data_IF_353460442340
#
_entry.id   IF_353460442340
#
_cell.length_a   1.000
_cell.length_b   1.000
_cell.length_c   1.000
_cell.angle_alpha   90.00
_cell.angle_beta   90.00
_cell.angle_gamma   90.00
#
_symmetry.space_group_name_H-M   'P 1'
#
loop_
_entity.id
_entity.type
_entity.pdbx_description
1 polymer ?
#
# COMPACT_ATOMS: atom_id res chain seq x y z
N UNK A 1 9.13 2.61 16.94
CA UNK A 1 7.88 2.80 16.82
C UNK A 1 7.57 4.31 17.15
N UNK A 2 6.67 5.02 16.68
CA UNK A 2 6.31 6.57 16.10
C UNK A 2 6.07 6.89 17.86
N UNK A 3 5.90 8.01 18.42
CA UNK A 3 5.65 8.15 19.79
C UNK A 3 4.28 9.11 20.05
N UNK A 4 4.27 9.84 18.52
CA UNK A 4 3.08 10.85 18.23
C UNK A 4 2.60 11.50 16.93
N UNK A 5 1.80 12.05 16.76
CA UNK A 5 1.13 12.39 15.26
C UNK A 5 0.84 13.80 15.55
N UNK A 6 1.19 15.04 15.39
CA UNK A 6 0.98 16.42 15.54
C UNK A 6 0.18 16.85 13.87
N UNK A 7 -0.07 17.94 14.16
CA UNK A 7 -0.95 18.63 12.89
C UNK A 7 -1.08 20.22 13.36
N UNK A 8 -0.24 20.49 12.67
CA UNK A 8 0.21 22.37 12.49
C UNK A 8 -0.03 22.71 11.20
N UNK A 9 -0.54 23.99 11.45
CA UNK A 9 -1.02 25.21 10.58
C UNK A 9 -0.19 26.22 11.12
N UNK A 10 0.43 27.07 10.13
CA UNK A 10 1.24 28.09 10.29
C UNK A 10 0.50 29.68 9.33
N UNK A 11 0.00 30.21 10.49
CA UNK A 11 -0.39 31.73 10.21
C UNK A 11 0.29 33.02 10.33
N UNK A 12 0.04 33.67 8.82
CA UNK A 12 0.62 34.42 9.05
C UNK A 12 1.13 35.80 10.47
N UNK A 13 -0.30 35.82 11.43
CA UNK A 13 -0.36 36.24 11.87
C UNK A 13 -0.39 35.96 13.60
N UNK A 14 -0.49 34.94 13.70
CA UNK A 14 -0.58 33.57 14.31
C UNK A 14 0.73 33.49 14.95
N UNK A 15 1.62 32.82 13.73
CA UNK A 15 2.96 32.13 13.65
C UNK A 15 2.07 30.75 13.61
N UNK A 16 2.55 29.42 14.39
CA UNK A 16 2.23 28.36 14.44
C UNK A 16 1.26 27.81 16.01
N UNK A 17 -0.04 27.13 14.77
CA UNK A 17 -1.46 27.12 15.79
C UNK A 17 -1.05 25.32 15.30
N UNK A 18 -1.71 24.86 16.35
CA UNK A 18 -1.78 22.89 16.57
C UNK A 18 -3.12 22.94 16.47
N UNK A 19 -3.82 22.15 15.24
CA UNK A 19 -4.71 21.57 14.85
C UNK A 19 -5.47 20.47 15.93
N UNK A 20 -4.41 19.69 15.85
CA UNK A 20 -4.70 18.25 16.80
C UNK A 20 -3.08 17.75 17.10
N UNK A 21 -3.53 16.71 17.93
CA UNK A 21 -2.22 15.74 18.06
C UNK A 21 -2.80 14.37 18.65
N UNK A 22 -1.88 13.42 18.48
CA UNK A 22 -2.28 12.02 18.76
C UNK A 22 -0.69 11.69 19.41
N UNK A 23 -1.16 10.79 20.45
CA UNK A 23 -2.10 10.81 21.55
C UNK A 23 -1.78 12.36 22.10
N UNK A 24 -2.96 12.79 22.59
CA UNK A 24 -3.26 13.90 23.39
C UNK A 24 -2.29 14.85 24.01
N UNK A 25 -2.05 14.31 25.20
CA UNK A 25 -0.41 14.51 25.57
C UNK A 25 0.25 15.17 24.84
N UNK A 26 0.47 14.27 23.89
CA UNK A 26 1.55 14.51 23.03
C UNK A 26 2.41 16.38 22.73
N UNK A 27 3.40 16.88 23.46
CA UNK A 27 3.82 18.51 23.04
C UNK A 27 4.66 18.32 22.36
N UNK A 28 5.31 19.09 20.98
CA UNK A 28 6.72 19.59 20.88
C UNK A 28 6.45 20.90 20.98
N UNK A 29 7.87 20.99 21.46
CA UNK A 29 8.20 22.59 21.80
C UNK A 29 8.16 23.57 20.97
N UNK A 30 7.72 25.12 20.87
CA UNK A 30 7.17 25.63 19.68
C UNK A 30 8.80 26.08 19.31
N UNK A 31 9.50 26.46 19.59
CA UNK A 31 11.30 26.49 18.97
C UNK A 31 11.51 25.28 18.52
N UNK A 32 10.85 23.97 18.46
CA UNK A 32 11.32 22.82 17.60
C UNK A 32 10.02 22.89 16.11
N UNK A 33 8.96 23.04 16.89
CA UNK A 33 7.87 23.76 15.22
C UNK A 33 8.56 24.53 14.77
N UNK A 34 8.97 25.39 15.20
CA UNK A 34 9.45 26.82 14.44
C UNK A 34 10.92 26.69 13.67
N UNK A 35 11.68 25.49 14.22
CA UNK A 35 13.11 25.00 13.23
C UNK A 35 12.34 24.47 12.26
N UNK A 36 11.11 23.45 12.21
CA UNK A 36 10.66 22.57 10.67
C UNK A 36 10.25 23.49 10.14
N UNK A 37 9.37 24.71 10.56
CA UNK A 37 8.70 25.68 9.70
C UNK A 37 10.25 26.20 9.31
N UNK A 38 11.28 26.54 9.56
CA UNK A 38 11.91 27.60 8.66
C UNK A 38 12.47 26.43 7.69
N UNK A 39 12.66 24.89 8.09
CA UNK A 39 13.27 24.13 7.14
C UNK A 39 12.66 24.16 6.01
N UNK A 40 11.02 23.28 5.84
CA UNK A 40 10.28 23.56 4.87
C UNK A 40 10.16 25.00 4.19
N UNK A 41 10.03 26.20 5.02
CA UNK A 41 10.19 27.27 3.76
C UNK A 41 11.23 27.53 3.34
N UNK A 42 12.94 27.07 3.71
CA UNK A 42 13.83 27.20 2.93
C UNK A 42 13.75 26.45 1.66
N UNK A 43 12.98 25.12 1.35
CA UNK A 43 12.73 24.52 0.03
C UNK A 43 11.52 24.59 -0.42
N UNK A 44 10.82 25.50 0.10
CA UNK A 44 9.37 26.81 -0.65
C UNK A 44 8.39 25.65 -1.39
N UNK A 45 8.51 23.83 -1.37
CA UNK A 45 7.45 23.03 -1.96
C UNK A 45 7.29 22.56 -0.87
N UNK A 46 6.14 21.59 -1.24
CA UNK A 46 5.17 20.86 -0.56
C UNK A 46 6.52 19.59 -0.76
N UNK A 47 6.43 18.76 0.61
CA UNK A 47 7.20 17.41 1.06
C UNK A 47 7.59 17.25 2.01
N UNK A 48 8.94 16.20 2.25
CA UNK A 48 9.09 16.07 3.37
C UNK A 48 10.45 16.23 4.30
N UNK A 49 10.98 16.41 5.50
CA UNK A 49 11.88 17.25 6.19
C UNK A 49 11.49 16.60 7.18
N UNK A 50 13.26 15.88 7.12
CA UNK A 50 13.57 15.14 8.84
C UNK A 50 14.30 16.11 9.47
N UNK A 51 14.05 16.49 10.93
CA UNK A 51 14.55 17.11 12.39
C UNK A 51 15.03 16.23 12.94
N UNK A 52 16.54 16.30 13.55
CA UNK A 52 16.59 15.57 14.60
C UNK A 52 16.54 16.84 16.44
N UNK A 53 15.41 16.47 17.03
CA UNK A 53 15.72 17.20 18.23
C UNK A 53 16.02 16.90 19.40
N UNK A 54 17.09 17.10 20.10
CA UNK A 54 17.29 16.49 21.23
C UNK A 54 17.59 14.90 20.63
N UNK A 55 16.81 13.86 21.87
CA UNK A 55 16.58 12.71 21.86
C UNK A 55 15.43 12.21 20.94
N UNK A 56 14.57 12.74 20.03
CA UNK A 56 13.78 12.57 19.26
C UNK A 56 14.02 13.04 17.83
N UNK A 57 13.33 11.69 16.97
CA UNK A 57 13.41 12.87 15.32
C UNK A 57 11.67 12.66 15.00
N UNK A 58 12.22 13.73 14.10
CA UNK A 58 10.89 14.18 13.80
C UNK A 58 10.90 14.00 12.28
N UNK A 59 9.41 13.42 11.65
CA UNK A 59 9.45 13.34 10.17
C UNK A 59 8.10 14.45 9.90
N UNK A 60 8.14 15.33 9.02
CA UNK A 60 7.18 16.49 8.94
C UNK A 60 6.97 16.72 7.42
N UNK A 61 5.96 16.89 7.01
CA UNK A 61 5.19 16.47 5.50
C UNK A 61 4.55 17.76 5.32
N UNK A 62 4.87 18.56 4.47
CA UNK A 62 4.47 20.25 4.06
C UNK A 62 3.45 19.96 2.95
N UNK A 63 2.35 20.62 3.09
CA UNK A 63 1.01 20.31 1.83
C UNK A 63 1.42 21.56 0.98
N UNK A 64 2.19 22.38 0.83
CA UNK A 64 2.64 23.73 0.55
C UNK A 64 2.07 25.03 0.93
N UNK A 65 2.07 25.85 0.18
CA UNK A 65 1.81 27.39 0.45
C UNK A 65 0.25 27.82 0.18
N UNK A 66 -0.49 26.55 -0.41
CA UNK A 66 -2.19 26.69 -0.64
C UNK A 66 -2.97 26.11 0.93
N UNK A 67 -2.40 25.53 1.37
CA UNK A 67 -2.92 24.98 2.63
C UNK A 67 -2.11 25.23 4.10
N UNK A 68 -1.22 25.25 3.82
CA UNK A 68 0.50 25.69 5.00
C UNK A 68 0.33 24.75 6.05
N UNK A 69 -0.14 23.40 5.83
CA UNK A 69 -0.24 22.42 7.07
C UNK A 69 0.66 21.71 6.69
N UNK A 70 1.55 21.17 8.39
CA UNK A 70 2.32 20.24 8.14
C UNK A 70 1.86 19.44 9.22
N UNK A 71 2.20 18.02 8.84
CA UNK A 71 1.70 16.84 9.47
C UNK A 71 3.49 16.10 9.85
N UNK A 72 3.32 16.12 11.66
CA UNK A 72 4.80 15.59 12.13
C UNK A 72 4.36 14.65 12.80
N UNK A 73 5.52 13.38 12.06
CA UNK A 73 4.97 11.97 13.10
C UNK A 73 6.53 12.51 13.84
N UNK A 74 6.39 12.04 15.31
CA UNK A 74 7.39 11.68 16.03
C UNK A 74 8.04 10.21 16.51
N UNK A 75 9.29 10.51 16.36
CA UNK A 75 10.15 9.08 15.93
C UNK A 75 11.01 9.02 17.05
N UNK A 76 11.51 7.50 17.47
CA UNK A 76 12.13 7.24 18.42
C UNK A 76 14.20 8.22 17.73
N UNK A 77 14.72 8.32 18.86
CA UNK A 77 15.96 8.58 18.34
C UNK A 77 17.18 7.69 16.99
N UNK A 78 16.17 5.81 17.21
CA UNK A 78 16.82 5.16 16.30
C UNK A 78 16.17 4.83 14.87
N UNK A 79 15.04 5.57 14.72
CA UNK A 79 14.19 5.80 13.82
C UNK A 79 14.32 6.67 12.03
N UNK A 80 14.34 5.96 11.74
CA UNK A 80 14.35 6.99 10.25
C UNK A 80 13.27 7.59 9.40
N UNK A 81 13.40 9.17 9.79
CA UNK A 81 11.82 9.40 9.02
C UNK A 81 11.97 9.33 7.90
N UNK A 82 12.89 9.04 6.82
CA UNK A 82 12.47 8.80 5.20
C UNK A 82 11.44 8.24 5.29
N UNK A 83 11.42 6.68 5.84
CA UNK A 83 10.57 4.93 5.49
C UNK A 83 8.96 5.70 5.87
N UNK A 84 9.09 7.12 6.78
CA UNK A 84 7.42 7.18 6.74
C UNK A 84 6.79 7.86 5.48
N UNK A 85 8.01 8.85 4.90
CA UNK A 85 7.64 10.08 3.87
C UNK A 85 6.17 9.55 2.77
N UNK A 86 6.17 8.37 2.23
CA UNK A 86 4.93 7.57 1.46
C UNK A 86 3.57 7.89 2.55
N UNK A 87 3.57 7.11 3.41
CA UNK A 87 2.82 6.91 4.81
C UNK A 87 2.31 8.45 5.22
N UNK A 88 3.52 8.94 5.32
CA UNK A 88 2.76 10.98 5.92
C UNK A 88 2.15 11.23 4.69
N UNK A 89 2.85 11.13 3.52
CA UNK A 89 1.69 12.08 2.15
C UNK A 89 0.33 11.36 1.81
N UNK A 90 0.18 10.67 2.39
CA UNK A 90 -0.76 9.51 1.97
C UNK A 90 -2.09 9.99 3.14
N UNK A 91 -1.39 10.05 4.86
CA UNK A 91 -2.55 10.40 5.24
C UNK A 91 -2.85 12.06 5.14
N UNK A 92 -1.87 12.51 4.93
CA UNK A 92 -2.18 14.24 4.81
C UNK A 92 -3.05 14.63 3.84
N UNK A 93 -3.76 13.57 3.03
CA UNK A 93 -4.72 14.16 2.56
C UNK A 93 -6.17 13.54 3.18
N UNK A 94 -6.30 13.08 3.53
CA UNK A 94 -6.89 12.54 4.29
C UNK A 94 -7.47 13.48 5.66
N UNK A 95 -6.30 13.63 6.32
CA UNK A 95 -6.66 15.32 7.17
C UNK A 95 -6.66 16.55 6.40
N UNK A 96 -6.16 16.64 5.46
CA UNK A 96 -6.41 17.65 4.79
C UNK A 96 -8.20 17.68 4.77
N UNK A 97 -8.50 17.22 3.77
CA UNK A 97 -10.22 16.40 3.80
C UNK A 97 -11.29 16.46 5.17
N UNK A 98 -10.52 16.33 6.51
CA UNK A 98 -11.01 16.67 7.32
C UNK A 98 -10.78 17.71 8.28
N UNK A 99 -10.08 18.56 7.86
CA UNK A 99 -8.88 19.45 8.83
C UNK A 99 -10.49 20.96 9.47
N UNK A 100 -11.52 21.16 8.75
CA UNK A 100 -13.14 22.18 8.61
C UNK A 100 -13.75 21.20 9.69
N UNK A 101 -13.53 20.22 9.83
CA UNK A 101 -14.72 19.21 10.85
C UNK A 101 -13.77 18.72 12.18
N UNK A 102 -15.34 18.68 13.29
CA UNK A 102 -15.36 18.30 14.40
C UNK A 102 -14.72 16.65 14.34
N UNK A 103 -14.23 16.13 13.13
CA UNK A 103 -13.54 15.36 12.99
C UNK A 103 -12.59 14.48 13.04
N UNK A 104 -11.69 15.69 12.88
CA UNK A 104 -10.20 15.49 12.71
C UNK A 104 -10.07 14.75 13.90
N UNK A 105 -9.72 15.28 15.37
CA UNK A 105 -9.53 14.37 16.52
C UNK A 105 -9.97 12.68 16.76
N UNK A 106 -10.73 12.41 15.71
CA UNK A 106 -11.44 10.60 15.68
C UNK A 106 -10.68 10.19 15.01
N UNK A 107 -10.43 10.87 13.96
CA UNK A 107 -9.55 10.55 12.54
C UNK A 107 -7.84 9.79 13.36
N UNK A 108 -7.63 10.36 13.89
CA UNK A 108 -5.89 10.99 14.31
C UNK A 108 -5.60 9.36 14.61
N UNK A 109 -6.33 8.95 15.41
CA UNK A 109 -5.68 7.54 16.11
C UNK A 109 -5.54 6.01 14.63
N UNK A 110 -6.83 6.50 13.76
CA UNK A 110 -6.51 5.01 13.25
C UNK A 110 -5.34 5.59 11.98
N UNK A 111 -5.35 6.73 11.85
CA UNK A 111 -3.97 7.29 11.07
C UNK A 111 -2.56 6.75 11.46
N UNK A 112 -2.63 7.29 12.60
CA UNK A 112 -1.52 6.71 13.38
C UNK A 112 -1.05 5.43 13.66
N UNK A 113 -2.33 4.67 13.86
CA UNK A 113 -1.97 2.92 13.72
C UNK A 113 -1.50 2.73 12.46
N UNK A 114 -1.46 3.07 11.60
CA UNK A 114 -1.50 2.57 10.09
C UNK A 114 0.02 3.44 9.76
N UNK A 115 0.39 4.51 10.55
CA UNK A 115 1.86 4.98 10.08
C UNK A 115 2.98 4.30 10.51
N UNK A 116 2.43 3.95 12.23
CA UNK A 116 2.83 2.82 13.02
C UNK A 116 3.81 1.74 12.53
N UNK A 117 3.02 0.70 11.41
CA UNK A 117 3.42 -0.23 11.14
C UNK A 117 3.70 0.30 9.44
N UNK A 118 3.60 1.24 9.01
CA UNK A 118 4.29 1.33 7.53
C UNK A 118 5.96 1.03 7.24
N UNK A 119 6.55 0.70 8.11
CA UNK A 119 8.20 -0.04 7.68
C UNK A 119 8.03 -1.22 8.28
N UNK A 120 6.97 -1.94 8.56
CA UNK A 120 7.08 -3.49 9.05
C UNK A 120 6.12 -4.05 7.17
N UNK A 121 5.30 -2.95 6.48
CA UNK A 121 4.54 -3.64 5.54
C UNK A 121 5.16 -4.42 4.57
N UNK A 122 4.60 -5.76 4.39
CA UNK A 122 5.25 -6.40 3.00
C UNK A 122 4.70 -5.48 1.69
N UNK A 123 6.00 -6.44 0.97
CA UNK A 123 5.57 -6.02 -0.46
C UNK A 123 3.99 -5.90 -1.02
N UNK A 124 3.38 -6.71 -0.91
CA UNK A 124 1.87 -7.57 -0.98
C UNK A 124 1.18 -5.91 -0.40
N UNK A 125 1.34 -5.50 0.69
CA UNK A 125 0.61 -4.83 1.51
C UNK A 125 0.83 -2.97 1.17
N UNK A 126 1.99 -2.99 0.60
CA UNK A 126 2.71 -1.82 -0.05
C UNK A 126 1.64 -1.91 -1.53
N UNK A 127 1.70 -2.99 -2.77
CA UNK A 127 0.78 -2.98 -3.79
C UNK A 127 -0.76 -2.72 -3.15
N UNK A 128 -1.35 -3.29 -2.03
CA UNK A 128 -2.62 -3.17 -1.67
C UNK A 128 -2.95 -1.14 -1.36
N UNK A 129 -1.45 -1.03 -0.73
CA UNK A 129 -1.95 0.60 -0.41
C UNK A 129 -2.20 1.33 -1.55
N UNK A 130 -1.34 1.33 -2.77
CA UNK A 130 -1.33 1.70 -4.16
C UNK A 130 -2.85 1.55 -4.51
N UNK A 131 -3.35 0.32 -4.52
CA UNK A 131 -4.55 0.03 -5.07
C UNK A 131 -5.75 0.80 -4.16
N UNK A 132 -5.78 0.58 -3.26
CA UNK A 132 -6.44 1.21 -2.18
C UNK A 132 -6.79 2.79 -2.44
N UNK A 133 -5.51 3.68 -2.53
CA UNK A 133 -5.55 4.91 -3.30
C UNK A 133 -6.02 5.29 -4.65
N UNK A 134 -7.32 5.79 -4.75
CA UNK A 134 -8.23 6.19 -5.71
C UNK A 134 -7.52 6.87 -7.22
N UNK A 135 -6.58 7.82 -6.39
CA UNK A 135 -5.37 9.01 -7.42
C UNK A 135 -4.98 8.08 -7.85
N UNK A 136 -3.74 6.71 -7.02
CA UNK A 136 -3.32 6.03 -7.69
C UNK A 136 -3.37 4.85 -8.33
N UNK A 137 -4.88 4.78 -8.13
CA UNK A 137 -4.69 3.43 -9.35
C UNK A 137 -5.80 4.37 -10.37
N UNK A 138 -5.80 5.92 -10.63
CA UNK A 138 -6.73 6.13 -11.37
C UNK A 138 -5.23 6.22 -12.82
N UNK A 139 -3.82 6.91 -11.78
CA UNK A 139 -2.71 6.46 -12.71
C UNK A 139 -2.57 5.35 -13.32
N UNK A 140 -2.22 4.80 -12.44
CA UNK A 140 -1.70 3.14 -13.16
C UNK A 140 -2.40 2.67 -14.16
N UNK A 141 -3.94 3.18 -14.17
CA UNK A 141 -4.93 2.85 -15.39
C UNK A 141 -4.47 3.50 -16.38
N UNK A 142 -4.92 4.53 -16.25
CA UNK A 142 -4.09 5.33 -17.42
C UNK A 142 -2.76 4.86 -17.94
N UNK A 143 -1.79 4.52 -17.22
CA UNK A 143 -0.25 4.05 -17.54
C UNK A 143 -0.75 2.84 -18.55
N UNK A 144 -1.39 2.18 -17.99
CA UNK A 144 -1.65 0.58 -18.44
C UNK A 144 -2.10 0.87 -20.10
N UNK A 145 -3.10 2.30 -20.43
CA UNK A 145 -3.69 2.14 -21.67
C UNK A 145 -2.43 3.34 -22.49
N UNK A 146 -1.38 4.31 -21.92
CA UNK A 146 -0.84 4.92 -22.72
C UNK A 146 0.65 4.37 -22.52
N UNK A 147 0.89 3.32 -21.96
CA UNK A 147 2.54 2.26 -21.66
C UNK A 147 3.41 3.90 -21.53
N UNK A 148 3.11 5.02 -21.91
CA UNK A 148 4.12 5.96 -21.50
C UNK A 148 3.63 7.68 -21.73
N UNK A 149 3.46 8.04 -20.60
CA UNK A 149 2.95 9.51 -20.48
C UNK A 149 4.10 10.24 -20.06
N UNK A 150 4.37 11.87 -20.60
CA UNK A 150 4.52 12.82 -19.76
C UNK A 150 4.43 13.65 -18.96
N UNK A 151 5.48 13.67 -17.75
CA UNK A 151 5.14 14.49 -16.11
C UNK A 151 4.14 14.99 -16.34
N UNK A 152 4.51 16.54 -17.25
CA UNK A 152 3.44 17.36 -17.39
C UNK A 152 2.27 17.29 -18.12
N UNK A 153 1.98 16.40 -18.63
CA UNK A 153 0.62 16.13 -19.30
C UNK A 153 -0.13 15.31 -17.96
N UNK A 154 0.91 14.13 -17.04
CA UNK A 154 0.45 13.44 -16.04
C UNK A 154 -0.03 15.04 -14.82
N UNK A 155 0.72 15.91 -14.89
CA UNK A 155 0.55 16.82 -14.20
C UNK A 155 -1.21 17.54 -14.14
N UNK A 156 -0.86 18.08 -15.60
CA UNK A 156 -2.01 19.09 -16.34
C UNK A 156 -3.59 17.78 -16.18
N UNK A 157 -3.35 16.10 -16.30
CA UNK A 157 -4.83 15.28 -16.75
C UNK A 157 -4.79 15.45 -14.88
N UNK A 158 -3.99 15.05 -13.77
CA UNK A 158 -4.22 14.88 -12.68
C UNK A 158 -5.38 15.85 -12.04
N UNK A 159 -4.68 17.74 -12.50
CA UNK A 159 -5.47 19.10 -11.65
C UNK A 159 -6.60 19.07 -12.52
N UNK A 160 -6.99 18.54 -13.81
CA UNK A 160 -8.05 18.38 -14.05
C UNK A 160 -9.01 17.14 -14.09
N UNK A 161 -8.91 16.30 -13.02
CA UNK A 161 -9.91 15.34 -12.90
C UNK A 161 -10.08 15.38 -11.01
N UNK A 162 -8.90 15.74 -10.55
CA UNK A 162 -9.05 16.08 -9.13
C UNK A 162 -9.15 17.28 -8.36
N UNK A 163 -10.16 18.02 -8.66
CA UNK A 163 -10.50 19.34 -8.97
C UNK A 163 -10.45 19.95 -7.19
N UNK A 164 -10.98 19.13 -6.34
CA UNK A 164 -11.16 19.67 -4.83
C UNK A 164 -9.91 18.81 -4.18
N UNK A 165 -8.93 18.91 -4.41
CA UNK A 165 -7.33 18.56 -3.69
C UNK A 165 -6.57 18.65 -4.64
N UNK A 166 -5.49 18.83 -3.64
CA UNK A 166 -3.78 19.07 -3.61
C UNK A 166 -3.23 17.44 -4.09
N UNK A 167 -2.81 17.43 -5.44
CA UNK A 167 -1.98 16.19 -5.96
C UNK A 167 -1.10 16.50 -6.04
N UNK A 168 0.04 16.24 -5.25
CA UNK A 168 1.61 16.07 -5.74
C UNK A 168 2.59 14.65 -6.19
N UNK A 169 2.53 15.35 -7.32
CA UNK A 169 2.49 14.40 -8.88
C UNK A 169 3.72 13.32 -8.68
N UNK A 170 4.81 14.48 -8.42
CA UNK A 170 6.30 13.67 -7.81
C UNK A 170 6.42 12.59 -6.78
N UNK A 171 5.49 12.80 -5.81
CA UNK A 171 5.31 11.72 -4.67
C UNK A 171 4.49 10.54 -5.23
N UNK A 172 3.74 10.86 -5.85
CA UNK A 172 2.64 9.99 -6.36
C UNK A 172 3.83 8.87 -7.31
N UNK A 173 4.57 9.50 -7.87
CA UNK A 173 5.27 8.82 -8.96
C UNK A 173 6.31 7.92 -7.84
N UNK A 174 6.96 8.81 -7.31
CA UNK A 174 8.89 8.50 -6.72
C UNK A 174 7.62 7.11 -6.00
N UNK A 175 6.90 6.94 -5.22
CA UNK A 175 6.60 5.94 -5.06
C UNK A 175 5.95 4.60 -5.69
N UNK A 176 5.32 4.53 -6.93
CA UNK A 176 5.47 3.77 -7.84
C UNK A 176 6.66 3.79 -8.67
N UNK A 177 7.77 4.42 -8.42
CA UNK A 177 9.22 3.81 -9.07
C UNK A 177 10.35 3.39 -7.64
N UNK A 178 9.43 3.45 -6.36
CA UNK A 178 9.85 2.90 -5.27
C UNK A 178 9.37 1.30 -5.32
N UNK A 179 8.44 1.17 -5.84
CA UNK A 179 7.79 -0.43 -6.07
C UNK A 179 8.03 -1.08 -7.50
N UNK A 180 8.84 0.05 -8.15
CA UNK A 180 9.54 -0.80 -9.29
C UNK A 180 8.23 -1.36 -10.51
N UNK A 181 7.23 -0.26 -10.32
CA UNK A 181 6.10 -0.32 -11.22
C UNK A 181 6.71 0.45 -12.58
N UNK A 182 6.95 1.69 -12.74
CA UNK A 182 7.20 2.41 -13.25
C UNK A 182 8.53 3.32 -13.29
N UNK A 183 9.38 3.43 -14.63
CA UNK A 183 10.54 4.10 -14.40
C UNK A 183 10.17 5.65 -15.43
N UNK A 184 10.92 6.66 -15.01
CA UNK A 184 11.12 7.80 -15.23
C UNK A 184 12.53 8.25 -16.31
N UNK A 185 12.60 8.48 -17.31
CA UNK A 185 13.17 9.25 -18.28
C UNK A 185 13.14 9.94 -19.28
N UNK A 186 14.02 10.99 -19.56
CA UNK A 186 14.02 11.75 -20.44
C UNK A 186 14.38 11.23 -21.93
N UNK A 187 14.12 11.42 -22.77
CA UNK A 187 13.39 10.75 -24.28
C UNK A 187 14.39 12.34 -25.34
N UNK A 188 14.75 11.52 -26.52
CA UNK A 188 15.75 12.81 -26.92
C UNK A 188 14.41 12.96 -28.48
N UNK A 189 14.36 14.92 -28.12
CA UNK A 189 13.40 15.86 -29.25
C UNK A 189 11.93 15.68 -27.95
N UNK A 190 11.71 15.58 -26.70
CA UNK A 190 11.11 15.95 -25.44
C UNK A 190 11.60 16.63 -24.84
N UNK A 191 10.95 18.08 -23.90
CA UNK A 191 10.80 18.69 -23.14
C UNK A 191 10.74 18.65 -21.84
N UNK A 192 9.64 17.56 -21.64
CA UNK A 192 9.66 16.80 -20.13
C UNK A 192 10.22 15.46 -20.09
N UNK A 193 10.01 14.72 -18.96
CA UNK A 193 10.65 13.14 -19.17
C UNK A 193 9.46 12.50 -18.71
N UNK A 194 9.78 11.10 -19.49
CA UNK A 194 8.43 9.98 -19.56
C UNK A 194 8.58 9.28 -18.46
N UNK A 195 6.73 9.12 -18.09
CA UNK A 195 7.11 8.03 -17.24
C UNK A 195 6.88 6.90 -17.93
N UNK A 196 7.26 5.54 -17.65
CA UNK A 196 7.12 4.33 -18.30
C UNK A 196 6.62 3.78 -17.11
N UNK A 197 5.28 2.19 -18.23
CA UNK A 197 4.92 0.91 -17.23
C UNK A 197 6.06 0.16 -17.37
N UNK A 198 6.61 -0.30 -16.38
CA UNK A 198 7.88 -1.74 -17.07
C UNK A 198 7.13 -2.84 -16.10
N UNK A 199 6.56 -2.44 -14.63
CA UNK A 199 5.75 -3.47 -14.58
C UNK A 199 4.44 -3.35 -14.26
N UNK A 200 3.94 -4.16 -13.81
CA UNK A 200 2.00 -4.34 -13.35
C UNK A 200 1.95 -4.89 -12.08
N UNK A 201 0.82 -4.46 -11.48
CA UNK A 201 -0.02 -5.80 -10.58
C UNK A 201 -1.28 -5.92 -10.80
N UNK A 202 -1.61 -7.35 -10.37
CA UNK A 202 -2.37 -8.43 -10.47
C UNK A 202 -3.01 -8.46 -9.00
N UNK A 203 -4.05 -8.38 -8.85
CA UNK A 203 -5.26 -9.10 -7.78
C UNK A 203 -5.81 -10.47 -8.14
N UNK A 204 -5.00 -11.49 -7.13
CA UNK A 204 -5.32 -12.90 -7.47
C UNK A 204 -6.37 -13.05 -6.30
N UNK A 205 -7.53 -13.74 -6.18
CA UNK A 205 -8.16 -14.28 -5.25
C UNK A 205 -8.23 -16.47 -5.68
N UNK A 206 -7.76 -16.89 -4.85
CA UNK A 206 -7.38 -18.24 -5.10
C UNK A 206 -7.90 -18.92 -4.29
N UNK A 207 -8.14 -20.14 -4.54
CA UNK A 207 -8.05 -21.92 -3.54
C UNK A 207 -7.20 -21.23 -2.87
N UNK A 208 -7.22 -22.11 -1.38
CA UNK A 208 -5.96 -21.81 -0.83
C UNK A 208 -5.67 -23.36 -0.93
N UNK A 209 -4.80 -23.63 -2.64
CA UNK A 209 -4.27 -25.07 -2.49
C UNK A 209 -3.59 -26.01 -1.82
N UNK A 210 -2.65 -25.32 -1.05
CA UNK A 210 -2.05 -25.87 -0.16
C UNK A 210 -2.65 -26.50 0.61
N UNK A 211 -3.87 -26.24 1.53
CA UNK A 211 -4.64 -26.34 3.02
C UNK A 211 -5.71 -26.95 1.82
N UNK A 212 -5.97 -27.21 1.13
CA UNK A 212 -6.99 -28.27 0.72
C UNK A 212 -5.75 -29.31 0.38
N UNK A 213 -5.00 -29.52 -0.55
CA UNK A 213 -4.26 -30.34 -0.77
C UNK A 213 -4.35 -31.82 0.42
N UNK A 214 -4.08 -31.11 1.29
CA UNK A 214 -3.75 -31.98 2.97
C UNK A 214 -4.48 -31.52 4.04
N UNK A 215 -6.07 -31.29 4.25
CA UNK A 215 -6.31 -30.47 5.46
C UNK A 215 -6.20 -30.50 6.66
N UNK A 216 -5.78 -32.23 6.74
CA UNK A 216 -5.68 -33.09 8.10
C UNK A 216 -4.63 -32.62 9.00
N UNK A 217 -3.44 -32.81 7.59
CA UNK A 217 -1.96 -32.38 8.04
C UNK A 217 -1.75 -30.65 8.15
N UNK A 218 -3.03 -29.99 8.10
CA UNK A 218 -2.98 -28.23 8.36
C UNK A 218 -4.19 -28.27 9.50
N UNK A 219 -4.16 -29.03 9.95
CA UNK A 219 -4.88 -29.38 11.66
C UNK A 219 -6.35 -29.04 11.93
N UNK A 220 -6.69 -29.83 10.53
CA UNK A 220 -8.57 -30.09 10.38
C UNK A 220 -8.96 -31.36 10.72
N UNK A 221 -9.74 -31.45 11.51
CA UNK A 221 -10.32 -33.12 11.70
C UNK A 221 -10.35 -33.47 10.62
N UNK A 222 -10.79 -35.05 10.59
CA UNK A 222 -10.63 -35.44 9.17
C UNK A 222 -12.17 -35.73 8.55
N UNK A 223 -12.90 -35.69 9.91
CA UNK A 223 -14.19 -35.56 9.54
C UNK A 223 -14.87 -34.21 9.18
N UNK A 224 -14.35 -33.70 8.85
CA UNK A 224 -14.36 -31.65 8.62
C UNK A 224 -13.91 -31.39 6.90
N UNK A 225 -12.87 -32.73 6.46
CA UNK A 225 -12.41 -32.67 5.48
C UNK A 225 -13.18 -32.68 4.33
N UNK A 226 -13.93 -33.17 3.74
CA UNK A 226 -14.92 -33.47 2.83
C UNK A 226 -15.74 -31.85 2.84
N UNK A 227 -16.42 -31.89 4.02
CA UNK A 227 -17.33 -30.66 3.66
C UNK A 227 -16.72 -29.48 3.40
N UNK A 228 -14.73 -29.06 4.23
CA UNK A 228 -14.60 -27.51 3.56
C UNK A 228 -13.72 -27.92 2.18
N UNK A 229 -13.84 -28.98 1.90
CA UNK A 229 -13.16 -28.97 0.32
C UNK A 229 -14.63 -28.49 -0.32
N UNK A 230 -16.13 -28.84 -0.03
CA UNK A 230 -17.06 -29.00 -0.93
C UNK A 230 -17.28 -27.33 -0.50
N UNK A 231 -16.99 -26.90 0.66
CA UNK A 231 -17.33 -25.26 0.75
C UNK A 231 -16.19 -24.23 -0.17
N UNK A 232 -15.46 -24.88 -0.31
CA UNK A 232 -14.30 -24.01 -0.98
C UNK A 232 -15.05 -24.17 -2.70
N UNK A 233 -14.95 -25.10 -2.94
CA UNK A 233 -15.86 -25.52 -3.79
C UNK A 233 -16.66 -24.40 -4.53
N UNK A 234 -17.91 -25.13 -3.72
CA UNK A 234 -19.11 -24.06 -4.13
C UNK A 234 -18.76 -22.22 -4.03
N UNK A 235 -17.64 -21.83 -3.18
CA UNK A 235 -17.65 -20.78 -3.46
C UNK A 235 -16.86 -20.38 -5.05
N UNK A 236 -15.87 -21.10 -5.40
CA UNK A 236 -15.23 -20.65 -6.61
C UNK A 236 -16.05 -20.58 -7.52
N UNK A 237 -17.11 -21.97 -7.58
CA UNK A 237 -18.08 -22.35 -8.82
C UNK A 237 -19.15 -20.86 -8.66
N UNK A 238 -19.29 -19.75 -7.60
CA UNK A 238 -20.15 -18.85 -7.90
C UNK A 238 -19.86 -17.71 -7.81
N UNK A 239 -17.97 -17.46 -7.78
CA UNK A 239 -16.97 -16.33 -7.43
C UNK A 239 -17.17 -15.43 -8.70
N UNK A 240 -17.88 -14.24 -8.80
CA UNK A 240 -17.31 -13.61 -9.98
C UNK A 240 -16.66 -12.17 -9.66
N UNK A 241 -15.28 -12.25 -10.55
CA UNK A 241 -14.12 -11.16 -9.64
C UNK A 241 -14.21 -9.90 -9.91
N UNK A 242 -14.61 -9.22 -9.23
CA UNK A 242 -15.14 -7.44 -9.14
C UNK A 242 -13.96 -6.68 -8.41
N UNK A 243 -13.61 -5.60 -8.90
CA UNK A 243 -12.90 -4.13 -8.27
C UNK A 243 -13.40 -4.37 -6.70
N UNK A 244 -14.63 -4.31 -6.68
CA UNK A 244 -15.21 -3.75 -5.42
C UNK A 244 -14.91 -4.91 -4.33
N UNK A 245 -15.24 -5.98 -4.63
CA UNK A 245 -14.73 -6.69 -4.24
C UNK A 245 -13.23 -7.15 -3.35
N UNK A 246 -12.56 -6.77 -4.49
CA UNK A 246 -10.74 -6.40 -4.25
C UNK A 246 -10.45 -5.28 -3.29
N UNK A 247 -11.46 -4.08 -3.40
CA UNK A 247 -10.91 -3.22 -3.12
C UNK A 247 -11.14 -3.38 -1.41
N UNK A 248 -12.35 -4.09 -1.15
CA UNK A 248 -12.96 -4.50 -0.04
C UNK A 248 -12.13 -5.13 0.87
N UNK A 249 -11.69 -6.30 0.16
CA UNK A 249 -10.70 -7.32 1.17
C UNK A 249 -9.34 -6.01 0.82
N UNK A 250 -9.14 -5.75 0.09
CA UNK A 250 -7.54 -4.87 0.82
C UNK A 250 -7.89 -4.25 1.80
N UNK A 251 -8.95 -3.26 1.72
CA UNK A 251 -8.77 -1.83 2.81
C UNK A 251 -9.04 -3.27 4.24
N UNK A 252 -10.21 -4.06 4.42
CA UNK A 252 -10.62 -5.08 5.33
C UNK A 252 -9.58 -5.72 6.04
N UNK A 253 -8.68 -6.50 5.19
CA UNK A 253 -8.27 -7.07 5.55
C UNK A 253 -6.49 -7.35 4.97
N UNK A 254 -6.06 -6.66 4.37
CA UNK A 254 -4.99 -6.54 4.02
C UNK A 254 -4.04 -5.67 4.67
N UNK A 255 -4.53 -4.36 4.68
CA UNK A 255 -4.34 -3.14 5.48
C UNK A 255 -4.40 -3.02 6.93
N UNK A 256 -5.08 -3.83 7.15
CA UNK A 256 -5.57 -3.84 8.94
C UNK A 256 -4.66 -4.77 9.42
N UNK A 257 -3.34 -4.48 10.33
CA UNK A 257 -2.15 -5.22 10.68
C UNK A 257 -2.70 -6.05 11.46
N UNK A 258 -4.58 -6.01 12.12
CA UNK A 258 -4.57 -7.22 13.08
C UNK A 258 -5.06 -8.55 11.96
N UNK A 259 -5.80 -8.38 11.32
CA UNK A 259 -6.18 -8.82 10.51
C UNK A 259 -5.29 -9.68 9.19
N UNK A 260 -4.51 -8.64 8.88
CA UNK A 260 -2.82 -9.30 8.25
C UNK A 260 -1.78 -10.24 9.00
N UNK A 261 -1.40 -10.33 10.41
CA UNK A 261 -1.50 -11.24 11.06
C UNK A 261 -1.98 -12.75 11.21
N UNK A 262 -3.61 -12.11 11.38
CA UNK A 262 -4.27 -13.50 11.55
C UNK A 262 -4.39 -14.47 9.72
N UNK A 263 -4.58 -13.50 8.94
CA UNK A 263 -4.19 -14.51 7.17
C UNK A 263 -3.36 -15.01 7.17
N UNK A 264 -1.79 -14.31 7.65
CA UNK A 264 -0.81 -15.58 7.50
C UNK A 264 -0.48 -16.52 8.17
N UNK A 265 -1.41 -16.72 9.63
CA UNK A 265 -1.16 -17.69 10.51
C UNK A 265 -2.50 -18.96 9.71
N UNK A 266 -3.17 -18.30 8.96
CA UNK A 266 -4.32 -18.94 8.11
C UNK A 266 -3.99 -19.46 7.02
N UNK A 267 -2.94 -19.11 6.43
CA UNK A 267 -1.91 -19.78 5.15
C UNK A 267 -1.85 -20.60 5.65
N UNK A 268 -1.11 -21.33 6.64
CA UNK A 268 0.37 -22.06 7.04
C UNK A 268 -0.86 -23.64 7.75
N UNK A 269 -2.15 -22.98 8.48
CA UNK A 269 -3.14 -23.84 8.92
C UNK A 269 -4.61 -23.50 9.08
N UNK A 270 -5.13 -24.16 9.71
CA UNK A 270 -6.61 -24.12 10.13
C UNK A 270 -6.12 -23.79 11.49
N UNK A 271 -6.81 -22.93 11.94
CA UNK A 271 -6.91 -22.37 13.74
C UNK A 271 -8.00 -22.30 14.44
N UNK A 272 -7.85 -22.54 15.36
CA UNK A 272 -8.67 -22.43 16.40
C UNK A 272 -9.35 -21.46 17.25
N UNK A 273 -9.67 -20.43 17.82
CA UNK A 273 -10.43 -19.38 18.58
C UNK A 273 -8.75 -19.52 19.80
N UNK A 274 -8.53 -20.94 20.23
CA UNK A 274 -7.26 -20.76 21.36
C UNK A 274 -6.11 -20.43 20.38
N UNK A 275 -5.99 -20.37 19.18
CA UNK A 275 -4.96 -19.87 18.42
C UNK A 275 -4.70 -18.48 18.08
N UNK A 276 -6.20 -18.37 18.07
CA UNK A 276 -6.14 -16.71 17.50
C UNK A 276 -5.87 -15.53 18.82
N UNK A 277 -6.42 -16.24 20.03
CA UNK A 277 -6.06 -15.18 21.20
C UNK A 277 -4.88 -15.13 21.68
N UNK A 278 -3.79 -16.34 21.14
CA UNK A 278 -2.01 -16.03 21.02
C UNK A 278 -1.79 -15.26 20.22
N UNK A 279 -2.76 -14.51 19.31
CA UNK A 279 -1.69 -13.30 18.70
C UNK A 279 -2.10 -11.83 19.09
N UNK A 280 -2.63 -12.02 20.55
CA UNK A 280 -3.12 -10.88 21.39
C UNK A 280 -1.26 -10.33 21.44
N UNK A 281 -0.66 -10.42 21.40
CA UNK A 281 1.19 -10.71 22.06
C UNK A 281 1.79 -9.83 20.46
N UNK A 282 0.74 -10.01 19.14
CA UNK A 282 1.23 -9.25 17.98
C UNK A 282 0.12 -8.58 17.82
N UNK A 283 -0.67 -8.01 18.87
CA UNK A 283 -1.57 -7.05 18.26
C UNK A 283 -3.09 -7.07 17.72
N UNK A 284 -3.14 -8.32 17.98
CA UNK A 284 -4.64 -8.41 17.74
C UNK A 284 -5.50 -8.90 18.82
N UNK A 285 -5.89 -7.37 19.32
CA UNK A 285 -6.06 -7.09 20.38
C UNK A 285 -8.08 -7.59 20.32
N UNK A 286 -8.92 -7.63 19.47
CA UNK A 286 -10.46 -7.48 19.15
C UNK A 286 -10.23 -8.79 18.03
N UNK A 287 -10.21 -10.51 18.52
CA UNK A 287 -10.15 -11.41 17.65
C UNK A 287 -11.86 -11.55 17.11
N UNK A 288 -12.43 -10.95 17.21
CA UNK A 288 -13.49 -11.10 16.92
C UNK A 288 -14.58 -10.12 15.82
N UNK A 289 -13.71 -8.73 16.31
CA UNK A 289 -13.95 -7.91 14.67
C UNK A 289 -13.05 -8.33 13.69
N UNK A 290 -11.49 -9.36 13.89
CA UNK A 290 -10.88 -9.53 13.02
C UNK A 290 -11.92 -10.63 12.04
N UNK A 291 -12.82 -11.65 12.87
CA UNK A 291 -13.19 -12.92 12.13
C UNK A 291 -14.46 -12.22 11.55
N UNK A 292 -14.91 -11.15 12.06
CA UNK A 292 -16.15 -10.82 11.37
C UNK A 292 -15.43 -9.99 10.24
N UNK A 293 -14.72 -9.31 9.80
CA UNK A 293 -13.94 -8.54 8.46
C UNK A 293 -13.49 -9.33 7.54
N UNK A 294 -12.73 -10.82 8.23
CA UNK A 294 -12.69 -11.97 7.11
C UNK A 294 -13.63 -12.69 6.75
N UNK A 295 -14.76 -12.85 7.97
CA UNK A 295 -16.14 -13.59 7.28
C UNK A 295 -17.21 -12.56 6.32
N UNK A 296 -17.32 -11.35 6.52
CA UNK A 296 -17.97 -10.60 5.24
C UNK A 296 -17.37 -10.02 3.89
N UNK A 297 -15.83 -10.66 4.15
CA UNK A 297 -14.98 -11.02 2.63
C UNK A 297 -15.03 -11.83 2.29
N UNK A 298 -16.02 -12.54 2.62
CA UNK A 298 -15.90 -14.36 2.21
C UNK A 298 -14.33 -14.83 2.22
N UNK A 299 -13.53 -14.98 3.14
CA UNK A 299 -12.35 -15.57 2.99
C UNK A 299 -12.02 -16.22 3.93
N UNK A 300 -13.08 -16.39 4.61
CA UNK A 300 -13.02 -17.60 5.72
C UNK A 300 -14.23 -18.19 5.77
N UNK A 301 -14.46 -19.80 6.32
CA UNK A 301 -15.82 -20.35 6.87
C UNK A 301 -15.19 -21.12 8.17
N UNK A 302 -16.46 -21.47 8.80
CA UNK A 302 -16.48 -22.32 10.14
C UNK A 302 -16.76 -22.97 10.14
N UNK A 303 -16.11 -24.10 10.97
CA UNK A 303 -16.87 -25.68 11.05
C UNK A 303 -16.43 -26.06 12.13
N UNK A 304 -17.51 -26.72 12.70
CA UNK A 304 -17.32 -27.32 14.28
C UNK A 304 -17.47 -28.89 13.88
N UNK A 305 -16.37 -29.75 14.85
CA UNK A 305 -16.07 -31.08 14.91
C UNK A 305 -17.56 -31.31 16.19
N UNK A 306 -17.18 -32.64 15.96
CA UNK A 306 -18.63 -33.50 16.97
C UNK A 306 -18.60 -32.90 18.38
N UNK A 307 -17.13 -32.44 19.29
CA UNK A 307 -17.14 -32.07 20.05
C UNK A 307 -17.48 -30.58 20.55
N UNK A 308 -18.17 -29.62 19.24
CA UNK A 308 -18.18 -28.30 19.25
C UNK A 308 -17.27 -27.37 19.17
N UNK A 309 -15.75 -27.96 19.35
CA UNK A 309 -14.46 -27.21 18.77
C UNK A 309 -14.89 -26.49 17.45
N UNK A 310 -14.65 -25.14 17.14
CA UNK A 310 -14.75 -24.32 15.91
C UNK A 310 -13.52 -23.84 15.39
N UNK A 311 -13.31 -24.54 14.42
CA UNK A 311 -12.36 -24.41 13.21
C UNK A 311 -12.34 -23.28 12.29
N UNK A 312 -11.88 -22.34 12.17
CA UNK A 312 -11.78 -21.42 10.84
C UNK A 312 -10.83 -21.48 9.66
N UNK A 313 -10.85 -21.18 9.19
CA UNK A 313 -10.39 -21.96 7.41
C UNK A 313 -10.63 -21.21 6.89
N UNK A 314 -9.39 -20.65 5.64
CA UNK A 314 -9.41 -19.82 5.00
C UNK A 314 -10.31 -20.68 3.73
N UNK A 315 -11.79 -20.09 3.06
CA UNK A 315 -12.45 -20.25 1.78
C UNK A 315 -11.74 -20.01 0.90
N UNK A 316 -11.34 -18.71 0.45
CA UNK A 316 -9.82 -17.81 -0.62
C UNK A 316 -8.97 -17.41 0.24
N UNK A 317 -8.23 -17.06 -0.70
CA UNK A 317 -6.31 -16.47 -0.22
C UNK A 317 -6.85 -15.49 -1.28
N UNK A 318 -5.62 -14.14 -1.19
CA UNK A 318 -6.15 -13.20 -1.74
C UNK A 318 -4.50 -12.84 -2.21
N UNK A 319 -3.80 -12.74 -2.98
CA UNK A 319 -2.68 -12.28 -3.26
C UNK A 319 -2.65 -10.98 -4.31
N UNK A 320 -1.63 -10.07 -4.20
CA UNK A 320 -1.25 -8.62 -4.85
C UNK A 320 0.16 -9.18 -5.48
N UNK A 321 0.53 -9.17 -7.19
CA UNK A 321 1.82 -9.87 -7.56
C UNK A 321 2.15 -9.14 -8.50
N UNK A 322 2.81 -8.87 -9.06
CA UNK A 322 3.85 -8.14 -9.55
C UNK A 322 4.19 -8.65 -10.78
N UNK A 323 3.77 -8.55 -12.25
CA UNK A 323 4.11 -9.15 -13.62
C UNK A 323 4.51 -8.25 -14.46
N UNK A 324 5.07 -8.92 -15.56
CA UNK A 324 5.35 -8.07 -16.24
C UNK A 324 4.56 -8.12 -17.57
N UNK A 325 4.24 -6.66 -17.89
CA UNK A 325 3.27 -6.09 -18.55
C UNK A 325 3.29 -6.43 -20.41
N UNK A 326 2.86 -7.62 -20.49
CA UNK A 326 3.45 -8.33 -21.90
C UNK A 326 2.35 -7.78 -23.09
N UNK A 327 0.92 -7.03 -22.42
CA UNK A 327 -0.14 -6.42 -23.71
C UNK A 327 0.48 -4.98 -23.54
N UNK A 328 1.28 -4.37 -22.76
CA UNK A 328 1.85 -3.46 -23.37
C UNK A 328 2.89 -3.57 -24.71
N UNK A 329 3.53 -4.67 -25.21
CA UNK A 329 3.92 -4.73 -26.78
C UNK A 329 2.70 -4.24 -27.63
N UNK A 330 1.66 -5.06 -27.38
CA UNK A 330 0.67 -4.54 -28.24
C UNK A 330 0.13 -3.12 -28.43
N UNK A 331 0.18 -2.14 -27.20
CA UNK A 331 -0.41 -1.12 -27.12
C UNK A 331 0.86 -0.24 -27.81
N UNK A 332 2.28 -0.69 -27.66
CA UNK A 332 3.45 0.12 -28.41
C UNK A 332 3.05 0.05 -29.42
N UNK A 333 2.92 -1.38 -30.87
CA UNK A 333 2.28 -1.29 -31.47
C UNK A 333 1.44 -0.75 -32.61
N UNK A 334 0.00 -0.50 -31.49
CA UNK A 334 -1.39 0.18 -31.86
C UNK A 334 -0.63 1.71 -32.40
N UNK A 335 0.08 2.35 -31.13
CA UNK A 335 0.52 3.71 -30.58
C UNK A 335 1.21 3.97 -31.75
N UNK A 336 2.18 2.65 -32.55
CA UNK A 336 3.02 3.65 -33.30
C UNK A 336 2.44 3.18 -34.72
N UNK A 337 1.31 2.99 -35.09
CA UNK A 337 0.41 2.43 -36.29
C UNK A 337 -0.29 3.47 -36.34
N UNK A 338 -1.16 4.08 -35.08
CA UNK A 338 -1.81 5.13 -35.26
C UNK A 338 -1.07 6.77 -35.13
N UNK A 339 0.32 6.96 -34.99
CA UNK A 339 1.19 7.96 -34.66
C UNK A 339 0.61 8.81 -33.77
N UNK A 340 -0.38 7.80 -32.88
CA UNK A 340 -0.50 8.40 -31.71
C UNK A 340 0.45 8.83 -30.48
N UNK A 341 1.57 8.39 -30.40
CA UNK A 341 2.70 8.84 -29.39
C UNK A 341 3.63 8.86 -30.41
N UNK A 342 4.68 9.76 -29.97
CA UNK A 342 5.89 10.25 -30.19
C UNK A 342 7.25 8.48 -30.46
N UNK A 343 7.83 8.64 -31.75
CA UNK A 343 8.37 7.09 -31.90
C UNK A 343 9.92 6.64 -31.17
N UNK A 344 10.39 8.06 -30.89
CA UNK A 344 11.42 7.79 -30.13
C UNK A 344 10.90 7.76 -28.52
N UNK A 345 10.29 7.67 -27.80
CA UNK A 345 9.14 7.59 -26.80
C UNK A 345 9.32 5.99 -26.53
N UNK A 346 8.30 5.52 -27.70
CA UNK A 346 7.65 3.92 -27.92
C UNK A 346 8.78 3.01 -28.04
N UNK A 347 10.10 3.50 -28.93
CA UNK A 347 11.62 2.62 -28.78
C UNK A 347 12.36 2.75 -27.16
N UNK A 348 11.84 3.95 -26.47
CA UNK A 348 12.51 3.89 -25.20
C UNK A 348 11.71 2.91 -24.62
N UNK A 349 10.62 2.85 -24.68
CA UNK A 349 9.57 2.41 -23.79
C UNK A 349 9.68 0.51 -24.32
N UNK A 350 10.07 0.13 -25.55
CA UNK A 350 10.54 -1.21 -25.89
C UNK A 350 11.78 -1.29 -24.89
N UNK A 351 12.99 -0.65 -25.00
CA UNK A 351 14.19 -0.76 -24.60
C UNK A 351 14.37 -0.64 -23.02
N UNK A 352 13.04 -0.21 -22.21
CA UNK A 352 13.00 -0.75 -20.47
C UNK A 352 12.32 -2.07 -20.52
N UNK A 353 11.62 -1.98 -21.24
CA UNK A 353 10.92 -3.28 -20.96
C UNK A 353 11.57 -4.34 -20.99
N UNK A 354 12.68 -4.34 -22.10
CA UNK A 354 13.72 -5.72 -22.58
C UNK A 354 14.59 -5.87 -21.79
N UNK A 355 15.24 -4.48 -21.22
CA UNK A 355 15.54 -4.80 -19.92
C UNK A 355 15.57 -5.09 -18.59
N UNK A 356 14.20 -5.01 -18.38
CA UNK A 356 13.32 -5.41 -17.21
C UNK A 356 13.12 -6.75 -17.36
N UNK A 357 12.78 -7.07 -18.70
CA UNK A 357 12.21 -8.74 -18.81
C UNK A 357 13.93 -9.59 -18.98
N UNK A 358 15.06 -9.11 -19.02
CA UNK A 358 15.95 -9.78 -18.88
C UNK A 358 17.00 -9.65 -17.57
N UNK A 359 16.43 -8.69 -16.11
CA UNK A 359 16.61 -8.61 -15.34
C UNK A 359 15.80 -9.96 -14.60
N UNK A 360 14.50 -9.98 -14.64
CA UNK A 360 13.77 -10.88 -14.30
C UNK A 360 14.20 -12.15 -14.63
N UNK A 361 14.29 -12.32 -15.74
CA UNK A 361 15.12 -13.90 -16.52
C UNK A 361 16.15 -14.39 -15.48
N UNK A 362 17.15 -13.96 -15.05
CA UNK A 362 18.40 -13.52 -14.65
C UNK A 362 18.13 -13.76 -13.50
N UNK A 363 17.20 -13.38 -12.49
CA UNK A 363 16.88 -13.58 -11.23
C UNK A 363 15.92 -14.82 -10.75
N UNK A 364 15.25 -15.29 -11.72
CA UNK A 364 14.38 -16.50 -11.72
C UNK A 364 15.58 -17.43 -11.81
N UNK A 365 16.30 -17.60 -13.20
CA UNK A 365 17.59 -18.72 -12.89
C UNK A 365 18.06 -18.12 -11.82
N UNK A 366 18.98 -17.29 -11.24
CA UNK A 366 19.52 -17.66 -9.82
C UNK A 366 18.89 -18.12 -8.41
N UNK A 367 17.58 -18.00 -8.75
CA UNK A 367 16.37 -18.18 -7.81
C UNK A 367 16.46 -20.26 -7.47
N UNK A 368 16.05 -20.42 -9.08
CA UNK A 368 16.20 -21.62 -9.76
C UNK A 368 17.46 -22.68 -9.30
N UNK A 369 18.80 -22.32 -9.44
CA UNK A 369 20.03 -22.51 -9.09
C UNK A 369 20.18 -22.56 -7.43
N UNK A 370 19.90 -21.43 -6.75
CA UNK A 370 20.07 -21.77 -5.09
C UNK A 370 18.58 -22.55 -4.80
N UNK A 371 17.76 -23.17 -5.08
CA UNK A 371 16.76 -24.16 -5.15
C UNK A 371 17.53 -25.63 -4.91
N UNK A 372 18.03 -25.87 -5.94
CA UNK A 372 18.74 -26.69 -6.42
C UNK A 372 19.71 -27.70 -6.07
N UNK A 373 20.72 -26.10 -5.76
CA UNK A 373 21.95 -26.40 -4.41
C UNK A 373 21.11 -26.43 -2.80
N UNK A 374 20.70 -26.37 -2.09
CA UNK A 374 19.47 -26.47 -1.39
C UNK A 374 18.75 -28.13 -1.09
N UNK A 375 18.47 -28.40 -2.28
CA UNK A 375 17.96 -29.93 -2.61
C UNK A 375 19.00 -30.76 -2.47
N UNK A 376 19.98 -30.34 -3.04
CA UNK A 376 20.98 -31.38 -3.36
C UNK A 376 22.19 -31.49 -1.42
N UNK A 377 22.18 -31.07 -0.57
CA UNK A 377 22.50 -30.87 0.92
C UNK A 377 21.31 -31.77 1.27
#
# INVERSE_FOLDING_TARGET
MPTGLVIMHWDERVGVEVLGAYPEEVVIQEKTLMQLYSQHEFTGEAGMVSLTAGAVNLASYYTGPESAVYVILILTAEEDGDVYEEGLAEITRQILMNLESDSLNSILPPLFQRLSVYPTLTEEQRYGMLLNSDVKRMLLNRLREETAISKSEISIWMKDQYREGFVDVENLLAGMVKLGLVKIASVKGLSSDLVFLTEDIMVLRTPPVELIKDPVDHHLPASLKDSYIKEVRNFFELYVPSEADNLAIIDKVLLDPACYEVIKLMREAMVTRNDLEKLRKKGVDDVDRVLKAMWETKMIAVFQDDKNNEYFCLTSDFFIERFYPRYNIDNIRQQYRTRSQNPNALLKALDMMKDEYYAQVKLKKAAAKKKEEVAAD
#
